data_IF_262754100232
#
_entry.id   IF_262754100232
#
_cell.length_a   1.000
_cell.length_b   1.000
_cell.length_c   1.000
_cell.angle_alpha   90.00
_cell.angle_beta   90.00
_cell.angle_gamma   90.00
#
_symmetry.space_group_name_H-M   'P 1'
#
loop_
_entity.id
_entity.type
_entity.pdbx_description
1 polymer ?
#
# COMPACT_ATOMS: atom_id res chain seq x y z
N UNK A 1 -3.93 11.58 -25.72
CA UNK A 1 -2.73 12.13 -26.55
C UNK A 1 -1.91 12.78 -25.90
N UNK A 2 -1.79 13.90 -24.71
CA UNK A 2 -0.72 14.12 -23.43
C UNK A 2 -0.10 13.62 -22.60
N UNK A 3 -1.33 12.03 -22.41
CA UNK A 3 -0.45 11.10 -21.80
C UNK A 3 0.39 10.14 -22.17
N UNK A 4 0.16 9.78 -23.53
CA UNK A 4 1.09 8.89 -24.26
C UNK A 4 2.57 9.89 -24.81
N UNK A 5 2.52 11.09 -24.92
CA UNK A 5 3.36 11.77 -25.80
C UNK A 5 4.42 11.82 -24.39
N UNK A 6 3.96 12.24 -22.98
CA UNK A 6 5.15 11.82 -21.99
C UNK A 6 5.61 10.77 -21.87
N UNK A 7 4.89 9.59 -21.51
CA UNK A 7 5.49 8.78 -21.32
C UNK A 7 6.08 7.95 -22.88
N UNK A 8 5.92 8.58 -23.82
CA UNK A 8 7.09 7.82 -24.70
C UNK A 8 8.47 8.75 -24.82
N UNK A 9 8.41 9.72 -24.27
CA UNK A 9 9.47 10.97 -23.88
C UNK A 9 9.83 10.64 -22.86
N UNK A 10 9.69 10.01 -21.67
CA UNK A 10 10.12 9.33 -20.43
C UNK A 10 10.71 8.01 -20.39
N UNK A 11 9.99 7.44 -21.69
CA UNK A 11 10.80 5.87 -21.77
C UNK A 11 12.34 6.58 -23.08
N UNK A 12 12.01 7.68 -23.68
CA UNK A 12 13.49 7.91 -24.91
C UNK A 12 14.80 7.95 -23.68
N UNK A 13 13.91 8.97 -22.61
CA UNK A 13 15.44 9.50 -21.24
C UNK A 13 15.73 8.32 -20.79
N UNK A 14 14.75 7.14 -20.44
CA UNK A 14 15.43 6.53 -19.30
C UNK A 14 16.61 6.02 -19.60
N UNK A 15 17.72 5.26 -20.53
CA UNK A 15 18.53 4.60 -20.72
C UNK A 15 19.80 5.93 -20.49
N UNK A 16 19.23 7.14 -20.25
CA UNK A 16 20.32 8.45 -20.04
C UNK A 16 20.19 8.69 -18.33
N UNK A 17 19.42 7.88 -17.83
CA UNK A 17 19.14 8.06 -15.78
C UNK A 17 19.26 6.55 -15.59
N UNK A 18 20.70 5.80 -15.79
CA UNK A 18 20.92 4.20 -15.05
C UNK A 18 20.78 4.06 -13.68
N UNK A 19 20.70 5.43 -12.78
CA UNK A 19 20.09 5.12 -11.47
C UNK A 19 18.59 5.12 -11.42
N UNK A 20 18.01 5.91 -11.72
CA UNK A 20 16.60 5.93 -11.85
C UNK A 20 15.97 4.69 -12.49
N UNK A 21 16.75 3.96 -13.81
CA UNK A 21 16.01 2.51 -13.95
C UNK A 21 16.67 1.35 -12.96
N UNK A 22 17.59 1.58 -12.05
CA UNK A 22 17.56 1.13 -11.26
C UNK A 22 16.35 1.15 -9.51
N UNK A 23 16.80 2.25 -9.52
CA UNK A 23 15.82 2.38 -8.41
C UNK A 23 14.12 2.42 -9.23
N UNK A 24 13.92 2.37 -10.09
CA UNK A 24 12.18 2.89 -10.73
C UNK A 24 12.20 1.82 -12.55
N UNK A 25 11.90 0.56 -11.96
CA UNK A 25 12.06 -0.26 -12.94
C UNK A 25 10.84 -0.04 -13.99
N UNK A 26 10.18 0.48 -13.33
CA UNK A 26 8.67 0.78 -14.02
C UNK A 26 8.28 2.49 -14.34
N UNK A 27 7.66 3.22 -15.22
CA UNK A 27 6.92 4.66 -15.47
C UNK A 27 6.12 4.59 -14.66
N UNK A 28 5.80 3.59 -13.61
CA UNK A 28 4.35 3.67 -13.05
C UNK A 28 4.28 4.91 -11.97
N UNK A 29 3.36 5.67 -12.17
CA UNK A 29 2.83 6.14 -10.76
C UNK A 29 3.03 5.32 -9.80
N UNK A 30 3.43 5.66 -8.21
CA UNK A 30 2.94 4.95 -7.29
C UNK A 30 1.92 4.54 -6.76
N UNK A 31 1.29 3.30 -6.65
CA UNK A 31 -0.10 2.57 -6.32
C UNK A 31 -0.44 3.78 -4.76
N UNK A 32 0.56 4.15 -4.13
CA UNK A 32 0.43 5.23 -3.12
C UNK A 32 -0.72 6.44 -3.43
N UNK A 33 -0.32 6.99 -4.18
CA UNK A 33 -1.33 7.96 -5.10
C UNK A 33 -2.21 7.94 -5.55
N UNK A 34 -2.43 6.57 -6.38
CA UNK A 34 -3.57 5.89 -7.13
C UNK A 34 -4.86 5.53 -6.21
N UNK A 35 -4.27 4.65 -5.20
CA UNK A 35 -5.13 3.92 -4.01
C UNK A 35 -6.15 5.49 -3.78
N UNK A 36 -7.82 5.03 -3.97
CA UNK A 36 -8.28 5.47 -2.49
C UNK A 36 -8.35 5.12 -1.44
N UNK A 37 -7.80 6.40 -0.51
CA UNK A 37 -7.25 6.44 1.32
C UNK A 37 -7.23 7.62 1.54
N UNK A 38 -7.80 7.59 2.95
CA UNK A 38 -7.90 8.59 3.60
C UNK A 38 -6.19 9.32 3.75
N UNK A 39 -6.44 10.66 3.40
CA UNK A 39 -5.11 11.22 3.43
C UNK A 39 -4.24 11.69 4.33
N UNK A 40 -4.95 11.12 6.08
CA UNK A 40 -3.67 10.67 7.05
C UNK A 40 -3.27 9.55 6.17
N UNK A 41 -3.99 8.52 6.34
CA UNK A 41 -3.20 7.42 6.02
C UNK A 41 -2.02 7.74 4.75
N UNK A 42 -2.29 7.92 3.82
CA UNK A 42 -1.01 7.81 2.62
C UNK A 42 -0.46 8.67 3.25
N UNK A 43 -0.24 9.96 4.03
CA UNK A 43 0.63 10.62 4.90
C UNK A 43 1.77 9.78 5.27
N UNK A 44 1.18 8.63 6.42
CA UNK A 44 1.33 7.69 7.19
C UNK A 44 2.20 6.74 6.52
N UNK A 45 1.89 6.45 5.51
CA UNK A 45 2.45 5.36 4.70
C UNK A 45 3.83 5.84 3.74
N UNK A 46 3.46 7.28 3.41
CA UNK A 46 4.47 7.88 2.52
C UNK A 46 5.82 8.37 3.56
N UNK A 47 5.27 8.26 4.85
CA UNK A 47 6.40 8.86 5.60
C UNK A 47 7.26 7.60 6.14
N UNK A 48 6.40 6.16 6.14
CA UNK A 48 7.20 5.20 6.63
C UNK A 48 7.81 4.72 5.39
N UNK A 49 7.54 4.50 4.27
CA UNK A 49 8.70 4.12 2.70
C UNK A 49 9.57 5.03 2.74
N UNK A 50 9.40 6.31 2.84
CA UNK A 50 10.74 7.32 3.12
C UNK A 50 11.90 7.07 4.58
N UNK A 51 11.71 6.07 5.63
CA UNK A 51 12.03 5.81 6.67
C UNK A 51 12.06 7.28 7.09
N UNK A 52 11.04 8.59 7.06
CA UNK A 52 10.88 9.28 7.84
C UNK A 52 10.34 9.15 9.35
N UNK A 53 10.79 8.08 10.02
CA UNK A 53 10.48 8.33 11.16
C UNK A 53 11.75 8.26 12.76
N UNK A 54 13.00 9.00 11.72
CA UNK A 54 13.53 9.66 12.65
C UNK A 54 14.07 11.15 12.47
N UNK A 55 12.60 12.21 12.08
CA UNK A 55 12.90 13.27 11.98
C UNK A 55 13.45 14.03 13.05
N UNK A 56 13.42 13.62 14.65
CA UNK A 56 13.77 14.10 15.60
C UNK A 56 15.09 13.03 16.78
N UNK A 57 14.91 13.56 18.05
CA UNK A 57 16.21 12.86 18.53
C UNK A 57 15.29 11.56 18.85
N UNK A 58 15.84 10.01 18.79
CA UNK A 58 14.88 8.98 18.59
C UNK A 58 14.05 9.20 19.95
N UNK A 59 12.55 9.24 20.32
CA UNK A 59 11.92 8.83 21.39
C UNK A 59 12.20 7.51 21.82
N UNK A 60 12.19 6.86 23.72
CA UNK A 60 12.21 5.80 24.09
C UNK A 60 10.92 5.30 23.42
N UNK A 61 10.93 3.55 22.80
CA UNK A 61 9.98 2.88 22.95
C UNK A 61 8.74 2.60 24.38
N UNK A 62 7.78 2.14 24.37
CA UNK A 62 7.47 1.45 25.51
C UNK A 62 8.32 0.89 26.45
N UNK A 63 9.06 -0.10 25.61
CA UNK A 63 10.18 -0.82 25.87
C UNK A 63 11.24 -0.62 26.80
N UNK A 64 11.66 0.87 26.57
CA UNK A 64 12.53 2.04 27.27
C UNK A 64 13.91 1.40 25.79
N UNK A 65 13.47 1.01 24.63
CA UNK A 65 15.08 0.80 24.42
C UNK A 65 14.93 1.83 23.45
N UNK A 66 16.06 2.67 22.79
CA UNK A 66 16.18 3.67 21.66
C UNK A 66 15.19 3.13 20.31
N UNK A 67 14.61 3.85 19.17
CA UNK A 67 14.10 3.57 18.76
C UNK A 67 14.58 3.55 17.25
N UNK A 68 15.32 2.94 16.87
CA UNK A 68 16.11 2.00 15.07
C UNK A 68 14.51 1.99 14.27
N UNK A 69 15.11 1.74 13.74
CA UNK A 69 14.03 1.64 11.98
C UNK A 69 13.39 0.28 12.45
N UNK A 70 14.55 -0.80 13.17
CA UNK A 70 14.35 -2.23 12.94
C UNK A 70 13.43 -2.16 14.63
N UNK A 71 13.74 -1.98 15.12
CA UNK A 71 12.75 -2.10 16.45
C UNK A 71 11.86 -2.02 17.03
N UNK A 72 10.64 -1.27 16.13
CA UNK A 72 9.34 -1.55 15.77
C UNK A 72 8.52 -2.45 15.46
N UNK A 73 9.72 -3.27 13.93
CA UNK A 73 9.19 -4.01 13.79
C UNK A 73 9.28 -5.70 14.51
N UNK A 74 10.65 -5.55 15.53
CA UNK A 74 10.34 -6.69 16.74
C UNK A 74 9.48 -6.19 17.89
N UNK A 75 9.23 -4.82 18.56
CA UNK A 75 8.76 -4.65 19.78
C UNK A 75 7.16 -4.71 19.70
N UNK A 76 7.07 -4.19 18.31
CA UNK A 76 5.39 -4.39 18.55
C UNK A 76 4.90 -5.65 17.07
N UNK A 77 5.78 -6.41 17.01
CA UNK A 77 5.34 -8.12 16.44
C UNK A 77 5.17 -7.96 14.94
N UNK A 78 5.41 -6.75 13.89
CA UNK A 78 4.71 -6.38 12.57
C UNK A 78 4.47 -8.20 11.96
N UNK A 79 5.27 -8.18 12.32
CA UNK A 79 4.92 -10.03 11.39
C UNK A 79 3.80 -10.67 11.69
N UNK A 80 3.67 -10.92 13.01
CA UNK A 80 2.22 -11.34 13.40
C UNK A 80 1.38 -10.55 13.04
N UNK A 81 1.33 -9.41 13.14
CA UNK A 81 0.18 -8.28 12.69
C UNK A 81 -0.09 -8.28 11.52
N UNK A 82 0.88 -8.43 10.58
CA UNK A 82 0.72 -8.55 9.24
C UNK A 82 0.77 -10.09 8.60
N UNK A 83 0.48 -10.91 9.21
CA UNK A 83 0.88 -12.29 8.74
C UNK A 83 1.64 -13.14 7.80
N UNK A 84 3.15 -12.18 7.87
CA UNK A 84 3.95 -12.52 7.11
C UNK A 84 5.28 -13.09 7.72
N UNK A 85 5.80 -13.83 7.40
CA UNK A 85 6.97 -14.73 8.10
C UNK A 85 8.23 -14.11 7.66
N UNK A 86 9.16 -14.00 8.84
CA UNK A 86 10.06 -13.69 9.16
C UNK A 86 11.29 -14.28 8.23
N UNK A 87 11.30 -15.56 7.70
CA UNK A 87 11.66 -15.98 6.16
C UNK A 87 11.60 -15.40 4.79
N UNK A 88 10.45 -14.04 5.03
CA UNK A 88 9.86 -13.63 3.59
C UNK A 88 10.59 -12.36 3.34
N UNK A 89 10.34 -11.33 4.18
CA UNK A 89 11.09 -9.79 4.68
C UNK A 89 11.43 -9.69 6.32
N UNK A 90 12.55 -8.83 6.32
CA UNK A 90 12.99 -8.01 7.40
C UNK A 90 11.87 -7.21 8.11
N UNK A 91 11.36 -6.57 6.90
CA UNK A 91 10.22 -5.42 7.20
C UNK A 91 9.08 -5.71 5.92
N UNK A 92 8.00 -6.45 7.44
CA UNK A 92 6.90 -6.88 6.56
C UNK A 92 5.95 -5.81 6.23
N UNK A 93 5.83 -4.58 6.73
CA UNK A 93 5.05 -3.08 6.68
C UNK A 93 5.73 -2.48 5.12
N UNK A 94 6.72 -2.30 5.01
CA UNK A 94 7.43 -2.00 4.10
C UNK A 94 7.47 -2.95 2.36
N UNK A 95 7.20 -3.92 2.95
CA UNK A 95 7.26 -5.08 1.87
C UNK A 95 5.45 -5.21 1.20
N UNK A 96 4.13 -4.66 2.36
CA UNK A 96 3.19 -4.71 1.92
C UNK A 96 2.74 -3.43 0.96
N UNK A 97 3.54 -2.64 1.63
CA UNK A 97 3.12 -1.18 1.08
C UNK A 97 3.97 -1.22 -0.38
N UNK A 98 4.72 -2.02 -1.02
CA UNK A 98 5.72 -1.99 -2.20
C UNK A 98 4.54 -2.40 -3.20
N UNK A 99 3.91 -3.52 -2.67
CA UNK A 99 2.94 -4.02 -3.30
C UNK A 99 1.44 -3.75 -3.32
N UNK A 100 1.16 -2.87 -2.98
CA UNK A 100 -0.12 -2.16 -3.05
C UNK A 100 -0.42 -2.17 -4.46
N UNK A 101 -1.72 -2.52 -4.41
CA UNK A 101 -2.39 -2.64 -5.89
C UNK A 101 -2.36 -1.71 -6.37
N UNK A 102 -1.64 -1.34 -7.70
CA UNK A 102 -2.05 -0.19 -8.94
C UNK A 102 -3.19 0.01 -9.34
N UNK A 103 -4.15 -1.20 -9.33
CA UNK A 103 -5.55 -1.40 -9.97
C UNK A 103 -6.08 -2.21 -9.01
N UNK A 104 -7.58 -2.19 -9.16
CA UNK A 104 -8.36 -2.91 -7.98
C UNK A 104 -8.19 -4.33 -8.15
N UNK A 105 -7.61 -5.17 -7.45
CA UNK A 105 -7.62 -6.78 -7.09
C UNK A 105 -8.51 -7.40 -7.95
N UNK A 106 -8.93 -7.96 -8.75
CA UNK A 106 -9.74 -9.05 -9.68
C UNK A 106 -9.94 -10.50 -8.60
N UNK A 107 -9.06 -10.89 -8.24
CA UNK A 107 -9.31 -12.01 -7.56
C UNK A 107 -9.38 -12.11 -6.24
N UNK A 108 -10.73 -13.21 -5.74
CA UNK A 108 -11.32 -13.00 -4.28
C UNK A 108 -10.04 -13.44 -3.60
N UNK A 109 -9.08 -13.88 -3.60
CA UNK A 109 -8.23 -14.34 -2.92
C UNK A 109 -6.85 -12.84 -2.30
N UNK A 110 -7.03 -12.40 -3.45
CA UNK A 110 -6.25 -10.83 -3.20
C UNK A 110 -6.79 -10.00 -2.59
N UNK A 111 -8.26 -9.86 -3.38
CA UNK A 111 -9.43 -9.03 -2.01
C UNK A 111 -9.29 -9.19 -0.70
N UNK A 112 -9.50 -10.59 -0.81
CA UNK A 112 -9.32 -10.85 0.82
C UNK A 112 -8.52 -10.65 1.64
N UNK A 113 -7.46 -11.14 0.96
CA UNK A 113 -5.82 -10.75 1.42
C UNK A 113 -5.56 -9.03 2.18
N UNK A 114 -6.02 -8.21 1.15
CA UNK A 114 -5.81 -6.45 1.14
C UNK A 114 -7.19 -6.17 2.30
N UNK A 115 -8.24 -6.60 2.22
CA UNK A 115 -9.00 -6.68 3.51
C UNK A 115 -9.09 -6.83 4.69
N UNK A 116 -8.05 -8.19 4.87
CA UNK A 116 -7.47 -8.91 5.82
C UNK A 116 -6.13 -7.63 6.52
N UNK A 117 -5.45 -7.48 5.62
CA UNK A 117 -3.82 -6.84 5.50
C UNK A 117 -3.92 -5.15 5.87
N UNK A 118 -5.05 -5.06 5.49
CA UNK A 118 -5.00 -3.40 5.00
C UNK A 118 -5.58 -2.35 6.65
N UNK A 119 -6.19 -2.80 7.88
CA UNK A 119 -7.27 -2.54 9.28
C UNK A 119 -5.29 -2.45 9.81
N UNK A 120 -4.62 -3.67 9.73
CA UNK A 120 -3.50 -3.79 10.16
C UNK A 120 -2.40 -2.84 10.46
N UNK A 121 -2.38 -2.68 8.92
CA UNK A 121 -1.33 -1.93 8.15
C UNK A 121 -1.61 -0.48 8.58
N UNK A 122 -2.83 0.27 9.03
CA UNK A 122 -3.42 1.30 9.36
C UNK A 122 -2.70 1.59 10.85
N UNK A 123 -3.51 0.46 11.63
CA UNK A 123 -3.29 0.62 12.66
C UNK A 123 -1.40 0.77 13.48
N UNK A 124 -0.87 -0.71 12.65
CA UNK A 124 0.75 -0.53 12.88
C UNK A 124 1.31 0.97 12.23
N UNK A 125 0.80 1.88 11.13
CA UNK A 125 1.18 3.38 10.77
C UNK A 125 0.82 4.57 12.28
N UNK A 126 -0.57 3.85 12.72
CA UNK A 126 -1.21 4.73 13.99
C UNK A 126 -0.50 4.99 14.94
N UNK A 127 0.45 3.47 15.26
CA UNK A 127 0.69 3.27 16.31
C UNK A 127 2.53 4.17 16.09
N UNK A 128 2.93 3.83 15.24
CA UNK A 128 3.93 4.56 14.90
C UNK A 128 4.06 5.91 15.29
N UNK A 129 2.67 6.96 14.48
CA UNK A 129 2.52 7.85 14.96
C UNK A 129 2.70 8.53 15.87
N UNK A 130 2.04 7.26 17.01
CA UNK A 130 1.92 8.05 18.26
C UNK A 130 2.95 8.18 19.32
N UNK A 131 3.91 6.61 19.09
CA UNK A 131 5.59 6.39 18.96
C UNK A 131 6.34 7.79 18.49
N UNK A 132 6.23 7.89 17.24
CA UNK A 132 6.86 9.37 17.27
C UNK A 132 5.55 11.08 17.93
N UNK A 133 5.01 10.95 17.90
CA UNK A 133 4.41 12.17 18.64
C UNK A 133 3.41 11.32 19.70
N UNK A 134 3.42 11.88 20.78
CA UNK A 134 2.58 11.09 21.84
C UNK A 134 1.46 12.54 22.09
N UNK A 135 1.42 13.21 21.53
CA UNK A 135 0.62 14.41 21.53
C UNK A 135 -0.22 14.56 20.12
N UNK A 136 -0.10 13.30 19.14
CA UNK A 136 -0.95 13.69 18.30
C UNK A 136 -2.54 13.25 18.69
N UNK A 137 -3.49 13.93 17.76
CA UNK A 137 -4.73 13.69 18.32
C UNK A 137 -5.59 13.09 16.64
N UNK A 138 -5.88 12.01 16.95
CA UNK A 138 -6.47 11.34 15.93
C UNK A 138 -7.76 12.45 15.20
N UNK A 139 -8.02 12.86 14.42
CA UNK A 139 -9.06 13.53 13.80
C UNK A 139 -10.09 12.54 13.70
N UNK A 140 -11.46 13.12 14.20
CA UNK A 140 -12.66 12.05 14.74
C UNK A 140 -13.08 12.08 13.25
N UNK A 141 -13.33 11.25 12.62
CA UNK A 141 -14.20 11.25 11.00
C UNK A 141 -15.36 10.52 11.39
N UNK A 142 -16.43 11.26 10.69
CA UNK A 142 -17.85 10.47 11.17
C UNK A 142 -18.09 9.67 10.44
N UNK A 143 -17.30 9.79 9.09
CA UNK A 143 -17.36 8.88 7.82
C UNK A 143 -17.22 7.30 8.21
N UNK A 144 -17.96 6.14 8.45
CA UNK A 144 -17.96 5.31 8.60
C UNK A 144 -17.49 4.23 7.55
N UNK A 145 -17.02 4.80 6.96
CA UNK A 145 -16.62 4.23 5.34
C UNK A 145 -14.91 4.24 4.94
N UNK A 146 -14.37 3.33 5.35
CA UNK A 146 -12.93 3.48 4.88
C UNK A 146 -12.98 3.43 3.51
N UNK A 147 -12.43 4.53 2.65
CA UNK A 147 -12.32 4.65 1.16
C UNK A 147 -11.38 3.18 0.42
N UNK A 148 -10.61 2.79 0.89
CA UNK A 148 -10.02 1.72 0.36
C UNK A 148 -10.58 0.28 0.45
N UNK A 149 -11.66 0.29 1.31
CA UNK A 149 -12.53 -0.93 1.30
C UNK A 149 -13.73 -0.54 0.29
N UNK A 150 -14.24 0.71 -0.15
CA UNK A 150 -15.14 1.46 -1.06
C UNK A 150 -14.34 1.11 -2.31
N UNK A 151 -13.12 1.53 -2.72
CA UNK A 151 -12.43 1.28 -3.88
C UNK A 151 -12.16 -0.52 -4.14
N UNK A 152 -12.29 -1.27 -3.29
CA UNK A 152 -12.16 -2.18 -3.91
C UNK A 152 -13.49 -3.20 -3.80
N UNK A 153 -14.29 -2.83 -3.33
CA UNK A 153 -15.48 -3.22 -3.17
C UNK A 153 -16.63 -3.36 -4.63
N UNK A 154 -16.16 -1.66 -5.14
CA UNK A 154 -16.55 -1.16 -6.16
C UNK A 154 -16.37 -2.00 -7.71
N UNK A 155 -14.63 -2.43 -7.19
CA UNK A 155 -14.27 -3.02 -8.19
C UNK A 155 -14.35 -4.67 -8.29
N UNK A 156 -14.49 -5.44 -7.09
CA UNK A 156 -15.32 -6.97 -7.00
C UNK A 156 -16.49 -7.25 -7.89
N UNK A 157 -16.77 -6.59 -8.05
CA UNK A 157 -18.50 -6.63 -8.33
C UNK A 157 -18.43 -6.86 -9.82
N UNK A 158 -17.31 -5.94 -10.92
CA UNK A 158 -17.35 -6.12 -12.10
C UNK A 158 -17.05 -7.18 -12.45
N UNK A 159 -17.61 -8.34 -12.85
CA UNK A 159 -17.60 -9.66 -13.72
C UNK A 159 -18.64 -9.46 -15.00
N UNK A 160 -17.66 -9.74 -16.13
CA UNK A 160 -18.54 -9.94 -17.48
C UNK A 160 -19.14 -10.82 -17.74
N UNK A 161 -19.89 -10.98 -17.79
CA UNK A 161 -21.04 -12.38 -17.57
C UNK A 161 -20.17 -12.66 -18.70
N UNK A 162 -19.73 -14.11 -18.95
CA UNK A 162 -19.53 -14.97 -19.82
C UNK A 162 -20.48 -15.00 -21.00
N UNK A 163 -20.19 -14.13 -21.92
CA UNK A 163 -21.66 -13.88 -23.29
C UNK A 163 -22.03 -15.65 -23.72
N UNK A 164 -23.26 -15.90 -22.90
CA UNK A 164 -23.38 -16.60 -23.89
C UNK A 164 -23.45 -17.24 -25.12
N UNK A 165 -23.02 -17.56 -25.63
CA UNK A 165 -23.09 -18.40 -27.22
C UNK A 165 -24.01 -18.74 -27.49
N UNK A 166 -24.69 -18.20 -28.69
CA UNK A 166 -26.08 -18.34 -29.28
C UNK A 166 -26.44 -19.87 -29.19
N UNK A 167 -27.37 -20.15 -29.47
CA UNK A 167 -27.15 -21.74 -29.72
C UNK A 167 -26.99 -22.60 -31.54
N UNK A 168 -26.15 -22.69 -31.72
CA UNK A 168 -26.12 -23.40 -33.26
C UNK A 168 -27.13 -23.95 -33.41
N UNK A 169 -27.78 -23.34 -34.67
CA UNK A 169 -28.77 -23.92 -35.10
C UNK A 169 -27.89 -25.09 -36.22
N UNK A 170 -28.86 -25.54 -35.83
CA UNK A 170 -28.50 -27.16 -36.38
C UNK A 170 -28.86 -27.04 -38.05
N UNK A 171 -28.40 -27.32 -39.37
CA UNK A 171 -29.05 -27.33 -40.28
C UNK A 171 -29.07 -28.92 -40.71
N UNK A 172 -30.36 -28.68 -41.08
CA UNK A 172 -30.93 -30.22 -41.85
C UNK A 172 -30.81 -29.81 -43.50
#
# INVERSE_FOLDING_TARGET
MIKTYRLELLNALRPQFTLLQKCRPTNNVDPIMLISMLPRIRSRCIRWRLGWFSGEIPKPCHCGATITKKHPIQCRHFHSHLSISFATTDDPLFFLLNRLPSQPPRARLCINCWKRSWPNICTLLLEMEYLQHPTHVEPTDTDTHDPFFLWIDRHAHFRPAPSSLPPSAHLM
#
